data_IF_390146142903
#
_entry.id   IF_390146142903
#
_cell.length_a   1.000
_cell.length_b   1.000
_cell.length_c   1.000
_cell.angle_alpha   90.00
_cell.angle_beta   90.00
_cell.angle_gamma   90.00
#
_symmetry.space_group_name_H-M   'P 1'
#
loop_
_entity.id
_entity.type
_entity.pdbx_description
1 polymer ?
#
# COMPACT_ATOMS: atom_id res chain seq x y z
N UNK A 1 -37.68 6.70 -9.09
CA UNK A 1 -36.54 6.09 -8.87
C UNK A 1 -35.61 6.75 -9.64
N UNK A 2 -34.89 7.75 -9.42
CA UNK A 2 -33.72 8.30 -9.94
C UNK A 2 -32.85 7.50 -10.56
N UNK A 3 -32.51 7.46 -11.91
CA UNK A 3 -31.91 6.63 -12.99
C UNK A 3 -30.47 7.35 -13.61
N UNK A 4 -29.07 6.72 -13.16
CA UNK A 4 -27.90 7.98 -14.26
C UNK A 4 -27.91 6.52 -14.93
N UNK A 5 -28.09 7.19 -16.11
CA UNK A 5 -27.33 6.26 -17.56
C UNK A 5 -28.57 5.01 -17.40
N UNK A 6 -29.34 4.52 -16.95
CA UNK A 6 -30.07 3.69 -16.41
C UNK A 6 -29.84 2.99 -15.79
N UNK A 7 -28.56 3.66 -14.52
CA UNK A 7 -28.81 2.79 -13.30
C UNK A 7 -29.44 3.09 -11.99
N UNK A 8 -30.10 2.56 -11.56
CA UNK A 8 -29.99 3.27 -10.33
C UNK A 8 -29.24 4.12 -9.17
N UNK A 9 -29.46 5.11 -8.99
CA UNK A 9 -28.56 6.10 -8.36
C UNK A 9 -27.78 5.62 -7.02
N UNK A 10 -29.16 5.06 -6.54
CA UNK A 10 -27.91 3.78 -5.24
C UNK A 10 -26.98 2.82 -5.57
N UNK A 11 -27.53 2.22 -6.90
CA UNK A 11 -25.94 1.48 -6.72
C UNK A 11 -24.83 2.34 -7.55
N UNK A 12 -25.07 3.23 -8.23
CA UNK A 12 -24.08 4.44 -8.58
C UNK A 12 -23.04 4.72 -7.24
N UNK A 13 -23.99 5.55 -6.38
CA UNK A 13 -23.29 6.09 -5.16
C UNK A 13 -22.82 4.93 -4.10
N UNK A 14 -22.89 3.96 -4.48
CA UNK A 14 -22.65 2.92 -3.27
C UNK A 14 -21.32 1.79 -3.83
N UNK A 15 -21.15 1.90 -5.09
CA UNK A 15 -20.19 1.40 -5.78
C UNK A 15 -19.08 2.34 -5.60
N UNK A 16 -19.24 4.03 -5.89
CA UNK A 16 -18.18 5.00 -5.98
C UNK A 16 -17.67 5.00 -4.39
N UNK A 17 -18.47 4.74 -3.54
CA UNK A 17 -18.09 4.37 -2.46
C UNK A 17 -17.43 3.62 -1.59
N UNK A 18 -17.55 2.55 -2.46
CA UNK A 18 -16.98 0.96 -2.34
C UNK A 18 -15.47 1.28 -3.16
N UNK A 19 -15.38 1.69 -4.41
CA UNK A 19 -14.33 2.09 -4.72
C UNK A 19 -13.12 3.04 -4.29
N UNK A 20 -13.88 4.05 -3.21
CA UNK A 20 -12.99 4.93 -2.41
C UNK A 20 -12.63 3.68 -1.37
N UNK A 21 -13.28 3.01 -0.94
CA UNK A 21 -12.70 2.41 0.19
C UNK A 21 -11.46 1.57 -0.78
N UNK A 22 -11.78 0.96 -1.40
CA UNK A 22 -10.28 0.17 -2.02
C UNK A 22 -9.24 1.33 -2.92
N UNK A 23 -9.96 1.97 -3.03
CA UNK A 23 -8.56 3.11 -3.45
C UNK A 23 -7.76 3.70 -2.01
N UNK A 24 -8.78 3.68 -0.74
CA UNK A 24 -8.03 3.79 0.44
C UNK A 24 -6.86 3.03 0.20
N UNK A 25 -7.00 1.65 0.36
CA UNK A 25 -5.64 0.48 0.62
C UNK A 25 -5.29 0.43 -0.65
N UNK A 26 -4.89 0.82 -1.88
CA UNK A 26 -4.53 1.42 -2.94
C UNK A 26 -3.68 2.56 -2.41
N UNK A 27 -4.10 3.38 -2.46
CA UNK A 27 -3.50 4.44 -1.52
C UNK A 27 -2.50 4.45 -1.06
N UNK A 28 -2.67 3.85 0.39
CA UNK A 28 -1.55 3.63 0.81
C UNK A 28 -0.70 2.41 0.91
N UNK A 29 -0.37 1.45 0.18
CA UNK A 29 -0.11 0.38 -0.24
C UNK A 29 0.92 1.10 -1.34
N UNK A 30 0.26 1.40 -2.20
CA UNK A 30 1.67 2.53 -3.89
C UNK A 30 2.22 3.23 -2.42
N UNK A 31 1.97 4.41 -1.98
CA UNK A 31 2.27 5.39 -1.26
C UNK A 31 3.74 4.66 -0.60
N UNK A 32 4.32 3.21 0.04
CA UNK A 32 4.85 2.75 0.88
C UNK A 32 5.74 2.53 -0.33
N UNK A 33 5.03 1.64 -1.57
CA UNK A 33 5.84 1.33 -2.71
C UNK A 33 6.86 2.19 -2.94
N UNK A 34 6.23 3.14 -3.20
CA UNK A 34 6.34 4.52 -4.54
C UNK A 34 7.56 4.99 -3.34
N UNK A 35 7.71 5.14 -1.90
CA UNK A 35 8.84 5.71 -1.28
C UNK A 35 10.13 5.13 -1.40
N UNK A 36 9.79 3.36 -1.29
CA UNK A 36 10.62 2.53 -1.89
C UNK A 36 11.51 2.55 -2.52
N UNK A 37 10.64 2.70 -3.87
CA UNK A 37 10.81 2.88 -5.22
C UNK A 37 11.86 4.15 -5.76
N UNK A 38 11.54 4.89 -4.85
CA UNK A 38 11.79 6.51 -5.04
C UNK A 38 13.10 6.94 -4.42
N UNK A 39 13.60 6.30 -3.84
CA UNK A 39 14.69 6.36 -3.09
C UNK A 39 15.64 5.21 -3.04
N UNK A 40 15.48 3.93 -3.32
CA UNK A 40 16.00 2.72 -3.28
C UNK A 40 16.59 2.47 -4.98
N UNK A 41 15.33 2.39 -5.60
CA UNK A 41 15.08 2.22 -7.01
C UNK A 41 14.75 0.70 -7.35
N UNK A 42 14.87 0.02 -6.55
CA UNK A 42 14.16 -1.34 -6.32
C UNK A 42 13.05 -1.90 -6.68
N UNK A 43 12.72 -2.36 -7.45
CA UNK A 43 11.07 -3.09 -7.77
C UNK A 43 11.19 -4.08 -6.20
N UNK A 44 10.34 -3.79 -5.01
CA UNK A 44 9.73 -4.65 -4.25
C UNK A 44 8.72 -5.03 -4.33
N UNK A 45 9.03 -6.98 -4.69
CA UNK A 45 7.36 -7.61 -4.85
C UNK A 45 7.53 -8.05 -3.14
N UNK A 46 8.29 -8.12 -2.43
CA UNK A 46 7.91 -8.15 -0.88
C UNK A 46 6.79 -7.51 -0.25
N UNK A 47 6.41 -6.27 -0.59
CA UNK A 47 5.59 -5.19 -0.43
C UNK A 47 3.96 -5.98 -0.05
N UNK A 48 3.85 -6.80 -1.11
CA UNK A 48 2.60 -7.80 -0.77
C UNK A 48 2.94 -8.23 0.40
N UNK A 49 3.66 -9.17 0.42
CA UNK A 49 4.22 -10.37 1.76
C UNK A 49 4.14 -9.34 3.08
N UNK A 50 4.77 -7.93 2.82
CA UNK A 50 4.41 -7.20 4.22
C UNK A 50 3.22 -6.79 4.74
N UNK A 51 2.58 -6.19 4.11
CA UNK A 51 0.91 -5.63 3.77
C UNK A 51 0.13 -7.40 4.60
N UNK A 52 0.53 -8.16 3.84
CA UNK A 52 -0.30 -9.54 4.56
C UNK A 52 0.60 -9.56 6.07
N UNK A 53 1.68 -9.87 6.67
CA UNK A 53 2.51 -9.68 7.99
C UNK A 53 1.65 -8.31 8.86
N UNK A 54 1.44 -7.62 8.43
CA UNK A 54 0.42 -6.80 8.91
C UNK A 54 -0.57 -6.80 9.60
N UNK A 55 -1.28 -7.48 8.41
CA UNK A 55 -2.85 -8.43 8.92
C UNK A 55 -2.52 -9.31 10.02
N UNK A 56 -1.34 -10.06 9.46
CA UNK A 56 -1.22 -11.18 10.84
C UNK A 56 -0.61 -11.21 11.89
N UNK A 57 0.67 -10.14 11.88
CA UNK A 57 0.50 -9.23 12.85
C UNK A 57 -0.29 -9.11 14.41
N UNK A 58 -1.50 -7.87 13.71
CA UNK A 58 -2.22 -7.80 14.16
C UNK A 58 -2.86 -8.47 14.80
N UNK A 59 -3.56 -9.99 14.29
CA UNK A 59 -4.28 -10.95 14.33
C UNK A 59 -3.45 -11.90 15.60
N UNK A 60 -2.31 -11.51 15.85
CA UNK A 60 -1.88 -12.43 16.51
C UNK A 60 -1.13 -11.62 17.94
N UNK A 61 -0.99 -10.46 17.89
CA UNK A 61 -1.14 -9.35 19.10
C UNK A 61 -2.23 -9.08 19.70
N UNK A 62 -3.59 -9.50 18.92
CA UNK A 62 -4.56 -9.53 19.53
C UNK A 62 -4.75 -11.63 20.23
N UNK A 63 -4.87 -12.36 19.65
CA UNK A 63 -5.31 -13.99 20.11
C UNK A 63 -4.24 -14.09 21.03
N UNK A 64 -2.53 -13.77 20.91
CA UNK A 64 -1.93 -14.30 21.79
C UNK A 64 -1.08 -13.29 23.02
N UNK A 65 -1.41 -12.13 22.84
CA UNK A 65 -1.01 -11.17 23.95
C UNK A 65 -2.47 -10.28 24.28
N UNK A 66 -3.55 -10.55 23.64
CA UNK A 66 -4.96 -9.87 24.01
C UNK A 66 -5.00 -8.28 23.59
N UNK A 67 -4.07 -7.70 22.51
CA UNK A 67 -3.95 -6.30 22.58
C UNK A 67 -4.78 -6.13 21.52
N UNK A 68 -5.43 -4.60 22.07
CA UNK A 68 -6.44 -4.17 21.57
C UNK A 68 -5.74 -3.49 19.78
N UNK A 69 -6.99 -3.51 19.30
CA UNK A 69 -7.11 -2.97 18.04
C UNK A 69 -6.16 -1.64 17.66
N UNK A 70 -6.19 -0.45 18.47
CA UNK A 70 -5.45 1.04 18.52
C UNK A 70 -4.09 0.35 18.79
N UNK A 71 -4.08 -0.41 19.53
CA UNK A 71 -2.70 -0.27 19.95
C UNK A 71 -1.80 -1.37 18.68
N UNK A 72 -2.65 -2.28 18.56
CA UNK A 72 -1.98 -3.19 17.57
C UNK A 72 -1.76 -2.45 15.90
N UNK A 73 -2.70 -1.38 15.88
CA UNK A 73 -2.72 -0.72 14.58
C UNK A 73 -1.11 0.65 14.72
N UNK A 74 -0.76 0.35 15.92
CA UNK A 74 0.75 0.99 16.13
C UNK A 74 1.97 -0.28 16.26
N UNK A 75 1.50 -1.24 16.96
CA UNK A 75 2.34 -1.90 16.90
C UNK A 75 3.04 -2.74 15.47
N UNK A 76 2.06 -3.49 14.87
CA UNK A 76 2.29 -4.34 13.98
C UNK A 76 3.20 -3.55 12.70
N UNK A 77 2.29 -2.07 12.36
CA UNK A 77 3.87 -1.42 11.28
C UNK A 77 5.17 -0.83 11.97
N UNK A 78 5.44 -1.27 13.44
CA UNK A 78 6.67 -1.00 13.85
C UNK A 78 7.28 -2.43 13.53
N UNK A 79 6.38 -3.85 13.91
CA UNK A 79 7.04 -4.73 13.83
C UNK A 79 7.55 -5.51 12.66
N UNK A 80 6.77 -5.07 11.34
CA UNK A 80 7.09 -5.44 10.07
C UNK A 80 7.76 -4.47 9.70
N UNK A 81 7.89 -3.12 9.82
CA UNK A 81 8.94 -2.12 9.74
C UNK A 81 10.40 -2.53 10.12
N UNK A 82 10.13 -3.33 11.46
CA UNK A 82 11.77 -3.24 11.52
C UNK A 82 12.22 -4.68 11.12
N UNK A 83 11.14 -5.76 10.94
CA UNK A 83 11.89 -7.08 9.70
C UNK A 83 12.22 -6.24 8.18
N UNK A 84 11.45 -5.15 7.93
CA UNK A 84 12.03 -4.28 6.50
C UNK A 84 13.64 -3.92 6.99
N UNK A 85 13.19 -3.72 7.95
CA UNK A 85 15.16 -3.04 8.10
C UNK A 85 15.94 -4.27 8.07
N UNK A 86 15.59 -4.69 8.68
CA UNK A 86 16.52 -6.35 8.75
C UNK A 86 16.82 -6.87 7.92
N UNK A 87 15.44 -6.83 6.61
CA UNK A 87 15.79 -7.05 5.03
C UNK A 87 17.00 -6.55 4.51
N UNK A 88 16.85 -5.23 4.56
CA UNK A 88 17.20 -4.07 3.82
C UNK A 88 18.66 -4.33 4.10
N UNK A 89 19.06 -4.28 5.53
CA UNK A 89 20.49 -3.95 6.00
C UNK A 89 21.29 -5.00 5.62
N UNK A 90 20.53 -6.42 5.91
CA UNK A 90 21.49 -7.77 5.88
C UNK A 90 21.35 -8.59 4.06
N UNK A 91 20.46 -8.20 3.37
CA UNK A 91 20.33 -8.83 2.37
C UNK A 91 20.33 -7.40 0.86
N UNK A 92 19.03 -6.75 1.12
CA UNK A 92 18.94 -5.74 0.01
C UNK A 92 20.14 -4.90 -0.46
N UNK A 93 20.88 -4.35 0.33
CA UNK A 93 21.91 -3.41 0.44
C UNK A 93 22.93 -3.97 -0.13
N UNK A 94 23.48 -5.00 -0.10
CA UNK A 94 24.51 -6.27 -0.73
C UNK A 94 23.80 -6.18 -2.43
N UNK A 95 23.09 -5.72 -2.85
CA UNK A 95 22.37 -6.11 -4.03
C UNK A 95 22.04 -4.85 -5.18
N UNK A 96 22.76 -3.39 -4.32
CA UNK A 96 21.98 -2.38 -4.85
C UNK A 96 23.39 -2.08 -5.92
N UNK A 97 23.97 -2.43 -5.70
CA UNK A 97 25.75 -2.48 -6.83
C UNK A 97 25.69 -3.14 -7.80
N UNK A 98 24.19 -4.34 -7.95
CA UNK A 98 24.12 -4.98 -9.01
C UNK A 98 23.31 -4.96 -10.01
N UNK A 99 23.03 -5.49 -10.70
CA UNK A 99 21.53 -5.50 -11.97
C UNK A 99 20.41 -5.32 -10.83
N UNK A 100 19.63 -4.48 -11.22
CA UNK A 100 18.09 -4.13 -10.63
C UNK A 100 17.36 -5.69 -10.76
N UNK A 101 17.82 -6.62 -11.72
CA UNK A 101 16.78 -8.11 -11.76
C UNK A 101 17.18 -8.77 -10.29
N UNK A 102 18.50 -8.40 -9.79
CA UNK A 102 19.04 -9.19 -8.95
C UNK A 102 18.02 -8.71 -7.41
N UNK A 103 17.38 -7.58 -7.29
CA UNK A 103 16.60 -6.67 -6.07
C UNK A 103 15.36 -7.29 -6.43
N UNK A 104 15.02 -7.18 -7.45
CA UNK A 104 13.57 -7.62 -8.37
C UNK A 104 13.31 -9.75 -7.80
N UNK A 105 13.96 -10.56 -8.16
CA UNK A 105 14.14 -11.75 -8.07
C UNK A 105 14.38 -12.17 -6.24
N UNK A 106 15.30 -11.64 -5.99
CA UNK A 106 15.22 -11.66 -4.66
C UNK A 106 14.30 -11.22 -3.88
N UNK A 107 13.02 -9.91 -4.00
CA UNK A 107 11.97 -9.65 -3.00
C UNK A 107 11.02 -10.38 -3.36
N UNK A 108 10.86 -10.66 -4.39
CA UNK A 108 9.77 -11.46 -5.22
C UNK A 108 10.00 -13.01 -4.93
N UNK A 109 11.74 -13.37 -4.83
CA UNK A 109 11.84 -14.90 -3.94
C UNK A 109 11.42 -14.78 -2.12
N UNK A 110 11.65 -13.72 -1.66
CA UNK A 110 11.28 -13.52 -0.20
C UNK A 110 9.59 -13.33 -0.03
N UNK A 111 9.16 -12.71 -0.78
CA UNK A 111 7.56 -12.54 -0.99
C UNK A 111 6.75 -13.91 -0.92
N UNK A 112 7.27 -15.25 -1.93
CA UNK A 112 6.86 -16.51 -1.72
C UNK A 112 7.38 -17.53 -0.60
N UNK A 113 8.51 -17.14 0.22
CA UNK A 113 9.28 -17.70 1.50
C UNK A 113 8.49 -17.19 2.93
N UNK A 114 7.96 -16.11 2.77
CA UNK A 114 6.56 -15.03 3.35
C UNK A 114 5.60 -15.81 3.35
N UNK A 115 5.02 -15.85 2.61
CA UNK A 115 4.26 -16.43 1.94
C UNK A 115 3.36 -17.76 1.95
N UNK A 116 4.49 -18.80 1.99
CA UNK A 116 4.40 -19.89 2.19
C UNK A 116 4.93 -20.28 3.61
N UNK A 117 5.65 -19.52 4.22
CA UNK A 117 5.81 -19.77 5.60
C UNK A 117 4.45 -19.27 6.56
N UNK A 118 3.79 -18.34 6.32
CA UNK A 118 2.31 -18.48 6.92
C UNK A 118 1.62 -19.16 6.35
N UNK A 119 1.57 -19.63 5.39
CA UNK A 119 0.72 -20.69 4.63
C UNK A 119 0.52 -21.95 5.40
N UNK A 120 1.80 -22.49 5.59
CA UNK A 120 2.08 -23.48 6.36
C UNK A 120 1.84 -23.17 8.00
N UNK A 121 1.21 -22.89 8.66
CA UNK A 121 1.40 -22.38 10.12
C UNK A 121 -0.04 -22.34 10.03
N UNK A 122 -1.23 -21.47 9.13
CA UNK A 122 -2.06 -21.27 9.58
C UNK A 122 -3.02 -21.24 8.19
N UNK A 123 -2.87 -22.48 7.23
CA UNK A 123 -3.21 -22.77 6.05
C UNK A 123 -3.72 -21.52 5.10
N UNK A 124 -4.69 -22.38 4.03
CA UNK A 124 -5.04 -20.96 2.87
C UNK A 124 -6.20 -20.58 3.27
N UNK A 125 -7.06 -21.00 4.60
CA UNK A 125 -8.16 -20.49 4.30
C UNK A 125 -8.06 -18.86 5.22
N UNK A 126 -8.77 -17.41 5.19
CA UNK A 126 -9.11 -16.86 5.65
C UNK A 126 -9.27 -16.93 7.75
N UNK A 127 -8.76 -16.24 7.95
CA UNK A 127 -8.84 -16.07 9.80
C UNK A 127 -9.90 -14.53 9.71
N UNK A 128 -10.79 -14.88 10.22
CA UNK A 128 -11.71 -13.65 11.00
C UNK A 128 -10.98 -12.68 11.71
N UNK A 129 -10.67 -11.48 11.53
CA UNK A 129 -10.41 -10.51 12.49
C UNK A 129 -12.02 -9.83 12.99
N UNK A 130 -11.86 -9.63 14.62
CA UNK A 130 -13.02 -8.40 14.66
C UNK A 130 -12.70 -7.50 14.50
N UNK A 131 -13.94 -6.70 14.86
CA UNK A 131 -14.06 -5.27 14.33
C UNK A 131 -14.48 -4.68 15.48
N UNK A 132 -13.01 -3.42 15.94
CA UNK A 132 -13.33 -2.63 17.05
C UNK A 132 -14.69 -2.37 17.64
N UNK A 133 -15.14 -2.46 18.85
CA UNK A 133 -16.39 -2.27 19.66
C UNK A 133 -16.81 -0.86 18.94
N UNK A 134 -15.60 0.26 19.45
CA UNK A 134 -15.97 1.56 18.48
C UNK A 134 -16.33 2.06 17.19
N UNK A 135 -16.02 1.01 16.56
CA UNK A 135 -16.42 1.27 15.02
C UNK A 135 -17.33 0.27 14.42
N UNK A 136 -18.11 -0.63 15.47
CA UNK A 136 -19.57 -1.43 15.00
C UNK A 136 -20.13 -0.79 14.88
N UNK A 137 -20.94 -1.20 13.96
CA UNK A 137 -22.37 -0.76 13.78
C UNK A 137 -22.16 -0.02 12.21
N UNK A 138 -23.30 0.38 11.60
CA UNK A 138 -22.79 1.08 10.50
C UNK A 138 -24.05 2.75 10.61
N UNK A 139 -24.08 2.81 9.77
CA UNK A 139 -24.65 4.82 8.98
C UNK A 139 -25.74 4.13 7.68
N UNK A 140 -27.14 4.36 7.94
CA UNK A 140 -27.87 4.43 6.52
C UNK A 140 -27.44 5.91 6.02
N UNK A 141 -26.88 5.84 5.07
CA UNK A 141 -26.77 6.72 3.76
C UNK A 141 -27.71 7.32 2.95
N UNK A 142 -29.25 6.35 3.21
CA UNK A 142 -30.34 6.38 2.50
C UNK A 142 -29.97 5.81 1.37
N UNK A 143 -29.28 5.37 0.65
CA UNK A 143 -28.57 4.53 -0.72
C UNK A 143 -27.90 3.44 -0.09
N UNK A 144 -27.42 3.52 0.57
CA UNK A 144 -26.45 2.01 1.02
C UNK A 144 -26.73 2.01 3.17
N UNK A 145 -26.49 0.94 3.65
CA UNK A 145 -26.09 0.67 4.99
C UNK A 145 -24.18 0.78 5.08
N UNK A 146 -23.71 1.85 5.22
CA UNK A 146 -22.54 1.74 5.68
C UNK A 146 -21.70 1.65 6.68
N UNK A 147 -20.97 0.49 7.14
CA UNK A 147 -19.97 -0.04 8.27
C UNK A 147 -19.25 1.14 8.71
N UNK A 148 -19.45 1.55 9.74
CA UNK A 148 -18.36 3.12 10.35
C UNK A 148 -17.22 2.74 10.52
N UNK A 149 -16.84 0.77 10.58
CA UNK A 149 -15.16 0.91 10.12
C UNK A 149 -14.58 1.42 9.03
N UNK A 150 -15.82 1.21 7.31
CA UNK A 150 -15.01 1.53 6.37
C UNK A 150 -15.27 2.82 6.65
N UNK A 151 -15.56 3.58 6.87
CA UNK A 151 -15.60 5.14 6.67
C UNK A 151 -14.77 5.49 7.68
N UNK A 152 -14.46 5.19 8.68
CA UNK A 152 -12.93 5.30 9.31
C UNK A 152 -11.59 4.70 8.49
N UNK A 153 -11.51 3.68 8.09
CA UNK A 153 -10.67 3.21 7.18
C UNK A 153 -10.59 4.56 6.07
N UNK A 154 -11.37 5.19 5.43
CA UNK A 154 -10.74 6.50 4.58
C UNK A 154 -10.56 7.31 4.99
N UNK A 155 -10.81 7.84 6.26
CA UNK A 155 -10.05 9.38 7.21
C UNK A 155 -9.16 9.06 7.21
N UNK A 156 -8.61 7.00 7.77
CA UNK A 156 -7.29 7.28 8.07
C UNK A 156 -6.38 6.95 7.62
N UNK A 157 -6.89 6.55 6.23
CA UNK A 157 -5.79 6.24 4.64
C UNK A 157 -5.72 7.95 4.62
N UNK A 158 -6.36 8.87 4.53
CA UNK A 158 -6.15 10.32 4.12
C UNK A 158 -5.17 10.75 5.54
N UNK A 159 -5.79 10.73 6.19
CA UNK A 159 -4.63 11.06 7.20
C UNK A 159 -3.08 10.39 7.48
N UNK A 160 -2.89 9.27 7.57
CA UNK A 160 -1.55 8.67 6.87
C UNK A 160 -0.80 8.76 5.41
N UNK A 161 -2.06 9.10 4.58
CA UNK A 161 -1.00 9.32 3.09
C UNK A 161 -0.95 10.87 2.86
N UNK A 162 -1.97 12.20 3.70
CA UNK A 162 -0.95 13.29 4.06
C UNK A 162 -0.13 13.41 4.60
N UNK A 163 -0.17 13.04 5.93
CA UNK A 163 1.12 13.07 7.13
C UNK A 163 2.22 12.49 6.41
N UNK A 164 2.31 11.43 5.92
CA UNK A 164 3.36 10.77 4.69
C UNK A 164 4.34 12.04 3.64
N UNK A 165 3.15 12.10 2.97
CA UNK A 165 3.31 13.34 2.07
C UNK A 165 4.03 14.59 2.52
N UNK A 166 3.80 15.02 4.01
CA UNK A 166 3.94 16.08 4.53
C UNK A 166 5.22 15.97 5.24
N UNK A 167 5.29 14.86 5.56
CA UNK A 167 6.67 14.18 5.94
C UNK A 167 7.85 14.49 5.20
N UNK A 168 7.68 13.79 4.18
CA UNK A 168 8.62 13.46 3.00
C UNK A 168 8.59 14.78 2.09
N UNK A 169 7.59 15.95 1.85
CA UNK A 169 8.14 16.72 1.08
C UNK A 169 8.27 18.43 1.58
N UNK A 170 7.52 18.22 2.93
CA UNK A 170 7.82 19.28 3.89
C UNK A 170 8.62 19.48 5.06
N UNK A 171 10.13 17.94 5.12
CA UNK A 171 10.81 18.03 6.14
C UNK A 171 12.02 18.11 6.02
N UNK A 172 12.83 18.40 6.86
CA UNK A 172 14.51 17.92 6.61
C UNK A 172 14.92 15.94 5.64
N UNK A 173 13.84 15.31 6.39
CA UNK A 173 14.19 14.50 6.48
C UNK A 173 14.10 13.97 4.80
N UNK A 174 13.13 14.66 4.29
CA UNK A 174 12.84 14.24 2.79
C UNK A 174 13.28 15.39 1.98
N UNK A 175 14.06 16.33 2.76
CA UNK A 175 14.89 16.71 1.94
C UNK A 175 16.47 15.86 1.02
N UNK A 176 16.66 15.44 2.65
CA UNK A 176 17.85 14.60 2.36
C UNK A 176 18.10 13.37 1.64
N UNK A 177 16.78 12.79 2.14
CA UNK A 177 16.79 11.51 0.49
C UNK A 177 16.52 12.25 -0.37
N UNK A 178 16.07 13.15 -0.99
CA UNK A 178 15.74 13.80 -2.23
C UNK A 178 17.67 13.57 -2.72
N UNK A 179 18.37 14.45 -1.88
CA UNK A 179 19.71 14.74 -2.00
C UNK A 179 20.25 13.34 -2.53
N UNK A 180 20.07 12.38 -1.65
CA UNK A 180 20.99 11.55 -1.20
C UNK A 180 20.31 10.37 -2.87
N UNK A 181 19.11 10.73 -3.50
CA UNK A 181 18.75 10.33 -4.57
C UNK A 181 19.72 10.22 -5.72
N UNK A 182 20.02 11.68 -6.03
CA UNK A 182 20.55 12.24 -6.89
C UNK A 182 22.15 12.47 -6.90
N UNK A 183 23.04 12.49 -5.61
CA UNK A 183 24.29 12.35 -5.26
C UNK A 183 24.32 11.87 -4.50
N UNK A 184 24.59 10.31 -3.83
CA UNK A 184 24.82 10.00 -2.26
C UNK A 184 26.26 10.05 -2.01
N UNK A 185 27.18 10.20 -2.68
CA UNK A 185 28.32 10.78 -2.43
C UNK A 185 28.97 12.05 -1.67
N UNK A 186 28.21 13.26 -2.67
CA UNK A 186 28.38 14.10 -2.41
C UNK A 186 27.06 14.64 -0.78
N UNK A 187 26.10 13.91 -0.69
CA UNK A 187 25.16 13.76 0.59
C UNK A 187 26.25 13.45 1.67
N UNK A 188 27.17 12.07 1.77
CA UNK A 188 27.53 11.46 2.57
C UNK A 188 29.08 12.87 3.09
N UNK A 189 29.43 13.40 2.28
CA UNK A 189 30.85 14.53 2.59
C UNK A 189 30.02 15.53 3.20
N UNK A 190 28.79 15.50 3.52
CA UNK A 190 28.21 16.91 4.70
C UNK A 190 27.76 15.79 6.13
N UNK A 191 28.46 15.12 6.13
CA UNK A 191 28.48 14.12 7.22
C UNK A 191 27.07 13.47 7.50
N UNK A 192 26.29 13.33 6.39
CA UNK A 192 24.65 12.65 6.56
C UNK A 192 25.07 11.02 6.26
N UNK A 193 24.78 10.26 6.80
CA UNK A 193 24.50 9.12 6.79
C UNK A 193 23.06 8.56 5.88
N UNK A 194 23.74 8.11 4.47
CA UNK A 194 22.84 7.92 3.33
C UNK A 194 22.86 7.00 3.97
N UNK A 195 23.53 5.57 3.82
CA UNK A 195 23.00 4.26 4.33
C UNK A 195 21.85 3.62 5.51
N UNK A 196 22.05 4.85 6.24
CA UNK A 196 20.69 4.42 7.57
C UNK A 196 19.44 5.37 6.97
N UNK A 197 19.55 6.05 6.47
CA UNK A 197 18.76 7.01 5.48
C UNK A 197 17.92 5.93 4.96
N UNK A 198 18.12 5.30 3.83
CA UNK A 198 17.96 4.30 3.08
C UNK A 198 17.23 3.33 3.72
N UNK A 199 17.77 2.49 4.98
CA UNK A 199 17.26 1.66 5.10
C UNK A 199 16.33 1.51 6.26
N UNK A 200 15.76 2.84 6.91
CA UNK A 200 14.78 3.50 7.48
C UNK A 200 13.74 3.68 6.74
N UNK A 201 14.15 4.67 5.32
CA UNK A 201 13.11 4.75 4.72
C UNK A 201 12.23 3.43 4.11
N UNK A 202 12.74 2.15 3.79
CA UNK A 202 12.71 1.05 3.90
C UNK A 202 11.83 0.33 4.78
N UNK A 203 12.24 1.14 6.34
CA UNK A 203 11.25 0.29 7.10
C UNK A 203 10.26 0.69 7.39
N UNK A 204 10.24 2.12 6.69
CA UNK A 204 8.89 3.25 6.66
C UNK A 204 7.89 2.18 5.75
N UNK A 205 8.28 2.11 4.41
CA UNK A 205 7.62 1.80 3.67
C UNK A 205 6.95 0.72 3.86
N UNK A 206 8.09 -0.74 4.24
CA UNK A 206 7.43 -1.73 5.07
C UNK A 206 6.24 -0.94 6.12
N UNK A 207 6.43 -0.81 7.37
CA UNK A 207 5.60 -0.20 8.13
C UNK A 207 4.05 0.43 7.78
N UNK A 208 4.45 1.29 6.54
CA UNK A 208 3.08 1.42 5.49
C UNK A 208 2.22 0.72 5.12
N UNK A 209 2.97 -0.37 4.49
CA UNK A 209 2.32 -1.76 4.12
C UNK A 209 1.36 -2.35 5.04
N UNK A 210 2.31 -2.85 6.37
CA UNK A 210 1.34 -3.24 7.64
C UNK A 210 0.47 -2.40 7.96
N UNK A 211 0.62 -1.09 8.34
CA UNK A 211 -0.32 -0.27 8.53
C UNK A 211 -1.97 -0.80 7.60
N UNK A 212 -1.38 -0.49 6.37
CA UNK A 212 -2.65 -1.27 5.19
C UNK A 212 -3.36 -2.62 5.18
N UNK A 213 -2.37 -3.51 5.85
CA UNK A 213 -3.03 -4.68 6.25
C UNK A 213 -3.70 -4.87 7.34
N UNK A 214 -3.26 -4.71 8.70
CA UNK A 214 -4.06 -4.32 9.87
C UNK A 214 -5.37 -3.46 9.68
N UNK A 215 -4.95 -2.78 9.24
CA UNK A 215 -6.45 -1.63 8.13
C UNK A 215 -7.44 -2.78 7.73
N UNK A 216 -7.11 -3.66 6.95
CA UNK A 216 -7.63 -4.58 6.41
C UNK A 216 -8.38 -5.26 6.48
N UNK A 217 -7.73 -6.27 7.85
CA UNK A 217 -7.85 -7.31 8.33
C UNK A 217 -9.33 -7.56 8.97
N UNK A 218 -10.23 -6.53 9.72
CA UNK A 218 -11.75 -6.72 9.62
C UNK A 218 -12.39 -6.52 8.20
N UNK A 219 -11.91 -6.45 7.30
CA UNK A 219 -12.44 -5.94 5.92
C UNK A 219 -12.56 -7.18 4.69
N UNK A 220 -11.37 -7.82 4.80
CA UNK A 220 -10.96 -8.72 4.17
C UNK A 220 -10.52 -10.26 4.31
N UNK A 221 -10.78 -10.21 5.74
CA UNK A 221 -10.07 -11.35 6.54
C UNK A 221 -8.59 -11.93 6.66
N UNK A 222 -7.65 -12.15 7.61
CA UNK A 222 -6.03 -12.36 7.33
C UNK A 222 -6.18 -13.79 6.53
N UNK A 223 -5.44 -13.32 5.29
CA UNK A 223 -4.97 -14.75 4.61
C UNK A 223 -3.55 -14.65 4.14
N UNK A 224 -2.60 -15.49 3.90
CA UNK A 224 -1.42 -15.99 3.61
C UNK A 224 -1.30 -15.10 2.15
N UNK A 225 -2.60 -15.19 1.37
CA UNK A 225 -2.53 -14.78 -0.27
C UNK A 225 -3.27 -13.29 -0.30
N UNK A 226 -3.39 -12.46 0.52
CA UNK A 226 -4.27 -11.46 0.52
C UNK A 226 -3.11 -10.24 -0.22
N UNK A 227 -1.99 -10.40 0.21
CA UNK A 227 -0.81 -9.37 -0.31
C UNK A 227 -0.26 -9.84 -1.81
N UNK A 228 -0.60 -11.17 -2.03
CA UNK A 228 -0.37 -11.56 -3.48
C UNK A 228 -1.12 -11.22 -4.46
N UNK A 229 -2.64 -11.02 -3.85
CA UNK A 229 -3.42 -10.47 -5.11
C UNK A 229 -3.35 -9.28 -4.93
N UNK A 230 -2.76 -8.41 -4.14
CA UNK A 230 -3.00 -6.97 -4.67
C UNK A 230 -1.48 -6.11 -5.05
N UNK A 231 -0.04 -6.97 -4.99
CA UNK A 231 0.84 -6.36 -4.94
C UNK A 231 0.76 -6.07 -7.07
N UNK A 232 0.42 -6.83 -7.63
CA UNK A 232 0.10 -6.34 -9.42
C UNK A 232 -0.29 -5.08 -9.49
N UNK A 233 -1.76 -5.15 -8.80
CA UNK A 233 -2.47 -3.68 -8.99
C UNK A 233 -1.66 -2.95 -8.09
N UNK A 234 -1.19 -2.57 -7.17
CA UNK A 234 -0.22 -1.48 -6.47
C UNK A 234 0.81 -1.12 -7.21
N UNK A 235 1.42 -1.99 -7.51
CA UNK A 235 2.49 -1.94 -8.89
C UNK A 235 2.27 -1.14 -10.13
N UNK A 236 1.12 -1.50 -10.86
CA UNK A 236 0.47 -0.78 -12.02
C UNK A 236 0.01 0.81 -11.35
N UNK A 237 -0.97 1.32 -10.45
CA UNK A 237 -0.85 2.32 -9.53
C UNK A 237 0.39 3.24 -9.51
N UNK A 238 1.52 2.44 -9.08
CA UNK A 238 2.77 3.43 -8.58
C UNK A 238 3.03 3.62 -10.23
N UNK A 239 3.43 3.18 -11.38
CA UNK A 239 3.69 3.31 -12.57
C UNK A 239 3.00 4.02 -13.33
N UNK A 240 1.47 3.82 -13.20
CA UNK A 240 0.09 5.19 -13.39
C UNK A 240 0.64 6.84 -12.62
N UNK A 241 0.91 6.47 -11.46
CA UNK A 241 1.26 7.51 -10.56
C UNK A 241 2.72 8.25 -10.72
N UNK A 242 3.54 7.56 -11.23
CA UNK A 242 4.78 8.09 -11.47
C UNK A 242 5.98 7.42 -10.47
N UNK A 243 6.80 6.40 -10.87
CA UNK A 243 7.73 5.68 -9.90
C UNK A 243 8.81 6.92 -9.13
N UNK A 244 8.29 6.82 -8.28
CA UNK A 244 8.88 7.32 -7.13
C UNK A 244 7.96 8.98 -6.91
N UNK A 245 7.18 9.42 -6.85
CA UNK A 245 5.74 10.07 -6.98
C UNK A 245 5.28 9.76 -6.09
N UNK A 246 5.28 10.43 -4.71
CA UNK A 246 4.46 10.37 -3.27
C UNK A 246 3.56 10.60 -3.89
N UNK A 247 2.73 11.63 -4.29
CA UNK A 247 1.78 12.13 -4.45
C UNK A 247 1.34 11.58 -6.03
N UNK A 248 1.78 11.35 -6.81
CA UNK A 248 0.92 10.30 -7.92
C UNK A 248 0.85 8.98 -7.15
N UNK A 249 1.30 8.73 -6.01
CA UNK A 249 0.84 7.29 -5.81
C UNK A 249 -0.45 7.27 -5.16
N UNK A 250 -0.58 8.46 -4.08
CA UNK A 250 -1.74 8.48 -3.51
C UNK A 250 -2.74 9.19 -4.36
N UNK A 251 -2.93 9.94 -5.45
CA UNK A 251 -4.01 10.69 -6.27
C UNK A 251 -4.24 9.37 -7.20
N UNK A 252 -3.28 8.48 -7.80
CA UNK A 252 -3.77 7.41 -8.22
C UNK A 252 -4.54 6.30 -7.70
N UNK A 253 -3.74 6.18 -6.35
CA UNK A 253 -4.68 5.23 -5.67
C UNK A 253 -6.09 5.27 -5.46
N UNK A 254 -5.93 6.32 -5.49
CA UNK A 254 -7.76 6.56 -4.84
C UNK A 254 -8.56 6.43 -6.49
N UNK A 255 -7.70 7.13 -7.55
CA UNK A 255 -8.67 7.58 -8.51
C UNK A 255 -8.73 6.05 -9.24
N UNK A 256 -7.86 5.23 -9.59
CA UNK A 256 -7.91 3.90 -9.93
C UNK A 256 -8.52 3.16 -8.84
N UNK A 257 -8.98 3.12 -7.63
CA UNK A 257 -10.17 2.72 -6.86
C UNK A 257 -11.83 2.97 -7.22
N UNK A 258 -11.79 4.16 -7.32
CA UNK A 258 -12.95 4.96 -7.31
C UNK A 258 -13.34 4.40 -8.97
N UNK A 259 -12.19 4.67 -10.61
CA UNK A 259 -12.92 4.10 -11.72
C UNK A 259 -12.98 2.36 -11.75
N UNK A 260 -12.31 1.56 -10.74
CA UNK A 260 -12.75 0.14 -10.62
C UNK A 260 -14.11 -0.23 -9.82
N UNK A 261 -14.53 0.82 -8.81
CA UNK A 261 -15.81 0.60 -8.60
C UNK A 261 -16.77 1.41 -9.40
N UNK A 262 -16.84 2.22 -10.07
CA UNK A 262 -17.86 2.73 -11.41
C UNK A 262 -17.54 1.61 -12.47
N UNK A 263 -16.80 0.91 -12.42
CA UNK A 263 -16.37 0.22 -13.99
C UNK A 263 -17.12 -0.97 -13.51
N UNK A 264 -17.27 -1.62 -12.13
CA UNK A 264 -18.29 -2.39 -11.41
C UNK A 264 -19.51 -2.32 -11.66
N UNK A 265 -20.23 -1.37 -11.81
CA UNK A 265 -21.58 -0.88 -12.15
C UNK A 265 -21.89 -0.39 -13.56
N UNK A 266 -20.99 -0.18 -14.50
CA UNK A 266 -21.20 -0.66 -15.64
C UNK A 266 -21.07 -1.68 -16.68
N UNK A 267 -19.60 -1.83 -16.36
CA UNK A 267 -19.26 -3.21 -16.75
C UNK A 267 -18.19 -3.85 -15.66
N UNK A 268 -19.13 -5.09 -15.18
CA UNK A 268 -18.44 -5.62 -14.02
C UNK A 268 -17.04 -6.86 -14.60
N UNK A 269 -17.51 -6.97 -15.46
CA UNK A 269 -16.29 -8.32 -15.85
C UNK A 269 -15.13 -7.81 -16.65
N UNK A 270 -14.71 -6.51 -17.01
CA UNK A 270 -14.14 -5.54 -17.24
C UNK A 270 -13.26 -4.73 -15.75
N UNK A 271 -14.14 -4.89 -14.63
CA UNK A 271 -13.29 -4.38 -13.64
C UNK A 271 -12.15 -4.54 -13.04
N UNK A 272 -11.46 -5.73 -13.44
CA UNK A 272 -10.44 -6.25 -12.91
C UNK A 272 -9.40 -6.11 -13.46
N UNK A 273 -9.29 -5.79 -14.79
CA UNK A 273 -8.56 -5.45 -15.65
C UNK A 273 -8.28 -3.46 -16.55
N UNK A 274 -9.22 -3.12 -15.84
CA UNK A 274 -9.77 -1.71 -15.68
C UNK A 274 -8.26 -0.71 -15.88
N UNK A 275 -7.73 -1.12 -14.41
CA UNK A 275 -6.67 -0.54 -14.18
C UNK A 275 -5.18 -0.89 -14.99
N UNK A 276 -5.23 -2.18 -15.34
CA UNK A 276 -3.92 -2.33 -16.13
C UNK A 276 -3.96 -1.90 -17.87
N UNK A 277 -5.76 -1.66 -18.47
CA UNK A 277 -6.12 -0.83 -19.61
C UNK A 277 -5.87 0.61 -19.36
N UNK A 278 -5.97 1.13 -17.96
CA UNK A 278 -5.47 2.56 -17.98
C UNK A 278 -3.89 2.88 -18.03
N UNK A 279 -3.27 1.80 -17.16
CA UNK A 279 -1.85 1.85 -17.20
C UNK A 279 -1.32 1.74 -18.39
N UNK A 280 -1.30 1.07 -19.28
CA UNK A 280 -1.16 0.79 -20.66
C UNK A 280 -1.26 2.18 -21.37
N UNK A 281 -2.62 2.54 -21.41
CA UNK A 281 -2.73 3.87 -21.92
C UNK A 281 -1.99 4.96 -21.82
N UNK A 282 -1.77 4.60 -20.29
CA UNK A 282 -0.74 5.96 -19.58
C UNK A 282 0.72 5.91 -19.87
N UNK A 283 1.44 4.81 -19.96
CA UNK A 283 2.70 4.51 -20.39
C UNK A 283 2.59 5.20 -22.02
N UNK A 284 1.55 4.37 -22.96
CA UNK A 284 1.58 4.99 -24.43
C UNK A 284 1.64 6.21 -24.54
N UNK A 285 1.01 7.77 -23.20
CA UNK A 285 1.17 8.78 -23.78
C UNK A 285 2.16 9.59 -22.84
N UNK A 286 2.53 8.61 -21.87
CA UNK A 286 3.88 9.71 -20.82
C UNK A 286 4.48 8.77 -19.92
N UNK A 287 5.18 7.89 -20.80
CA UNK A 287 6.03 6.76 -20.38
C UNK A 287 6.77 6.95 -18.63
N UNK A 288 7.14 8.12 -18.57
CA UNK A 288 7.29 9.04 -16.86
C UNK A 288 5.99 8.53 -16.15
N UNK A 289 4.98 8.06 -16.65
CA UNK A 289 3.57 8.55 -15.11
C UNK A 289 2.90 9.63 -15.21
N UNK A 290 1.66 9.85 -14.94
CA UNK A 290 1.01 11.32 -14.58
C UNK A 290 1.64 12.38 -14.04
N UNK A 291 2.74 11.76 -12.68
CA UNK A 291 3.22 12.80 -12.12
C UNK A 291 4.62 12.50 -11.90
N UNK A 292 5.18 11.50 -13.46
CA UNK A 292 6.62 11.17 -13.19
C UNK A 292 7.58 12.18 -13.83
N UNK A 293 8.61 12.48 -13.42
CA UNK A 293 9.72 13.75 -14.10
C UNK A 293 9.92 12.83 -15.26
N UNK A 294 10.43 13.73 -16.33
CA UNK A 294 11.07 13.20 -17.54
C UNK A 294 11.94 13.27 -17.12
N UNK A 295 13.17 12.36 -17.49
CA UNK A 295 14.79 12.25 -17.12
C UNK A 295 15.40 13.18 -18.17
#
# INVERSE_FOLDING_TARGET
MIMIFGIPIQAFLGQLLIGLINGSFYAMLSLGLAIIFGMLRVINFAHGAQYMMGAFAGMLLLTWFGVNYWLALILAPVIVGITGIIVERFALRRLYNLDHLYGLLFTFGLALVIEGTFRYFYGSSGQPYATPKLLSGGVNLGFMYLPIYRGWVVIASMIVCIGTWLLIEKTRLGAYLRAATENPILVQSFGINVPLLLTLTYGLGSGLAALAGIMAAPIYQVSPLMGSNLIIVVFAIVVVGGMGSIMGAIVTGYALGIIEGLTKVFYPEASNIVIFVIMALVLLVRPAGLFGRDA
#
